data_IF_640728209668
#
_entry.id   IF_640728209668
#
_cell.length_a   1.000
_cell.length_b   1.000
_cell.length_c   1.000
_cell.angle_alpha   90.00
_cell.angle_beta   90.00
_cell.angle_gamma   90.00
#
_symmetry.space_group_name_H-M   'P 1'
#
loop_
_entity.id
_entity.type
_entity.pdbx_description
1 polymer ?
#
# COMPACT_ATOMS: atom_id res chain seq x y z
N UNK A 1 -59.21 -3.39 51.03
CA UNK A 1 -57.55 -3.15 50.88
C UNK A 1 -57.65 -2.67 49.31
N UNK A 2 -57.03 -1.04 49.33
CA UNK A 2 -57.34 -0.20 48.55
C UNK A 2 -56.80 -0.62 47.11
N UNK A 3 -57.37 0.12 46.07
CA UNK A 3 -56.87 0.30 44.29
C UNK A 3 -56.07 0.89 44.90
N UNK A 4 -54.64 1.46 44.54
CA UNK A 4 -53.92 2.15 44.12
C UNK A 4 -53.82 2.43 42.59
N UNK A 5 -54.56 3.29 41.76
CA UNK A 5 -53.83 3.06 40.71
C UNK A 5 -53.44 4.09 40.61
N UNK A 6 -51.91 3.76 39.87
CA UNK A 6 -50.53 4.62 39.38
C UNK A 6 -51.04 5.14 37.82
N UNK A 7 -51.07 6.60 38.42
CA UNK A 7 -50.84 7.89 37.28
C UNK A 7 -49.72 7.69 36.62
N UNK A 8 -49.25 7.87 34.95
CA UNK A 8 -48.36 7.59 34.31
C UNK A 8 -47.85 8.50 34.49
N UNK A 9 -46.98 9.54 35.39
CA UNK A 9 -46.65 10.96 34.85
C UNK A 9 -45.70 11.10 33.15
N UNK A 10 -46.19 12.00 32.88
CA UNK A 10 -45.45 12.11 31.19
C UNK A 10 -43.95 12.84 31.43
N UNK A 11 -42.93 11.74 31.23
CA UNK A 11 -41.50 12.16 31.37
C UNK A 11 -41.14 13.27 30.28
N UNK A 12 -41.38 14.60 30.82
CA UNK A 12 -40.68 15.44 29.91
C UNK A 12 -39.52 15.25 29.10
N UNK A 13 -39.49 15.11 28.16
CA UNK A 13 -38.82 14.27 27.05
C UNK A 13 -37.32 15.85 26.90
N UNK A 14 -36.12 15.24 27.79
CA UNK A 14 -34.98 16.03 27.19
C UNK A 14 -34.65 15.88 25.80
N UNK A 15 -35.10 17.27 25.47
CA UNK A 15 -34.73 17.72 24.07
C UNK A 15 -33.60 17.17 23.52
N UNK A 16 -34.67 16.14 22.58
CA UNK A 16 -33.47 14.63 21.28
C UNK A 16 -32.33 15.64 20.73
N UNK A 17 -31.34 15.17 20.75
CA UNK A 17 -30.39 15.52 20.06
C UNK A 17 -31.06 15.35 18.44
N UNK A 18 -31.34 16.18 17.80
CA UNK A 18 -31.54 16.47 16.40
C UNK A 18 -30.92 15.44 15.60
N UNK A 19 -31.12 13.96 14.99
CA UNK A 19 -30.17 13.33 14.29
C UNK A 19 -30.06 13.95 13.05
N UNK A 20 -29.33 14.85 12.44
CA UNK A 20 -28.84 15.44 11.47
C UNK A 20 -28.41 14.53 10.82
N UNK A 21 -28.04 13.43 11.00
CA UNK A 21 -27.02 12.30 9.91
C UNK A 21 -28.04 11.62 9.09
N UNK A 22 -29.07 11.43 9.42
CA UNK A 22 -30.05 11.04 9.11
C UNK A 22 -30.82 11.77 8.28
N UNK A 23 -31.05 13.30 8.03
CA UNK A 23 -30.91 13.82 7.36
C UNK A 23 -29.92 14.36 5.86
N UNK A 24 -29.06 13.81 5.82
CA UNK A 24 -28.03 13.75 4.84
C UNK A 24 -28.95 13.22 3.93
N UNK A 25 -28.17 14.05 2.38
CA UNK A 25 -28.80 12.78 1.25
C UNK A 25 -27.97 11.60 1.19
N UNK A 26 -28.69 11.14 0.31
CA UNK A 26 -27.66 9.11 0.20
C UNK A 26 -26.32 9.41 -0.17
N UNK A 27 -25.83 10.56 -0.74
CA UNK A 27 -24.45 10.81 -1.31
C UNK A 27 -23.59 11.30 -0.56
N UNK A 28 -24.22 12.22 0.50
CA UNK A 28 -22.90 12.73 1.40
C UNK A 28 -22.89 11.52 2.67
N UNK A 29 -24.27 10.44 3.00
CA UNK A 29 -23.85 9.28 3.70
C UNK A 29 -22.47 8.46 2.72
N UNK A 30 -22.67 8.20 1.94
CA UNK A 30 -22.29 7.48 1.37
C UNK A 30 -20.80 7.92 1.23
N UNK A 31 -20.63 9.13 0.75
CA UNK A 31 -19.32 9.85 1.28
C UNK A 31 -18.53 9.69 2.51
N UNK A 32 -19.53 9.91 3.43
CA UNK A 32 -19.29 10.00 5.01
C UNK A 32 -18.41 7.78 4.66
N UNK A 33 -19.28 7.19 4.67
CA UNK A 33 -18.77 5.93 4.80
C UNK A 33 -17.71 5.36 3.99
N UNK A 34 -17.56 6.14 3.36
CA UNK A 34 -16.09 5.81 2.65
C UNK A 34 -14.74 6.39 3.07
N UNK A 35 -14.60 7.05 4.14
CA UNK A 35 -13.75 7.49 4.94
C UNK A 35 -13.36 5.97 6.22
N UNK A 36 -14.39 4.94 6.32
CA UNK A 36 -14.17 3.79 7.29
C UNK A 36 -13.71 2.49 6.68
N UNK A 37 -13.49 2.10 7.34
CA UNK A 37 -12.82 0.29 6.87
C UNK A 37 -14.22 -0.30 6.58
N UNK A 38 -14.54 -1.08 5.28
CA UNK A 38 -15.74 -1.76 5.23
C UNK A 38 -16.41 -2.27 5.76
N UNK A 39 -15.73 -3.26 7.18
CA UNK A 39 -16.48 -3.40 7.64
C UNK A 39 -17.51 -2.65 9.00
N UNK A 40 -17.18 -1.74 9.12
CA UNK A 40 -17.77 -0.74 9.79
C UNK A 40 -18.97 -0.02 8.77
N UNK A 41 -18.56 0.35 7.91
CA UNK A 41 -19.65 0.37 6.34
C UNK A 41 -20.34 -0.30 6.53
N UNK A 42 -20.14 -1.63 6.44
CA UNK A 42 -21.08 -2.88 6.21
C UNK A 42 -22.36 -2.81 7.63
N UNK A 43 -21.65 -2.81 8.90
CA UNK A 43 -22.36 -2.71 9.99
C UNK A 43 -23.40 -1.64 9.87
N UNK A 44 -23.29 -0.47 9.44
CA UNK A 44 -23.99 0.43 9.59
C UNK A 44 -25.33 0.20 8.52
N UNK A 45 -25.65 -1.06 7.68
CA UNK A 45 -26.55 -1.35 7.67
C UNK A 45 -27.82 -2.24 8.37
N UNK A 46 -27.65 -2.12 9.70
CA UNK A 46 -28.31 -2.27 10.82
C UNK A 46 -29.15 -1.21 11.25
N UNK A 47 -28.60 0.20 10.78
CA UNK A 47 -29.13 1.76 10.99
C UNK A 47 -30.04 1.52 9.61
N UNK A 48 -31.36 2.46 10.20
CA UNK A 48 -32.47 1.98 9.30
C UNK A 48 -31.95 2.98 7.83
N UNK A 49 -31.74 4.24 8.08
CA UNK A 49 -31.35 5.28 7.26
C UNK A 49 -30.49 4.64 6.40
N UNK A 50 -29.44 4.07 6.86
CA UNK A 50 -28.16 3.91 6.00
C UNK A 50 -28.24 2.84 5.28
N UNK A 51 -28.98 1.59 5.51
CA UNK A 51 -29.88 0.80 4.84
C UNK A 51 -28.60 -0.03 3.79
N UNK A 52 -28.57 0.08 2.69
CA UNK A 52 -27.76 -0.73 2.03
C UNK A 52 -26.74 0.47 0.95
N UNK A 53 -26.53 1.75 1.87
CA UNK A 53 -25.77 2.73 1.01
C UNK A 53 -24.36 2.27 1.13
N UNK A 54 -23.50 1.36 1.98
CA UNK A 54 -22.37 0.82 1.64
C UNK A 54 -22.14 0.30 0.78
N UNK A 55 -23.00 -0.69 -0.54
CA UNK A 55 -23.03 -1.06 -1.42
C UNK A 55 -22.45 -0.20 -2.61
N UNK A 56 -22.78 0.96 -2.38
CA UNK A 56 -22.48 2.13 -3.48
C UNK A 56 -21.09 2.84 -2.85
N UNK A 57 -19.96 2.41 -1.54
CA UNK A 57 -18.99 3.23 -1.58
C UNK A 57 -18.05 2.72 -2.10
N UNK A 58 -17.20 3.77 -2.53
CA UNK A 58 -16.02 4.00 -3.46
C UNK A 58 -14.80 2.80 -3.30
N UNK A 59 -14.55 2.84 -1.93
CA UNK A 59 -13.31 2.73 -0.88
C UNK A 59 -13.79 0.94 -0.16
N UNK A 60 -13.07 0.05 -0.56
CA UNK A 60 -12.83 -1.09 -0.11
C UNK A 60 -11.65 -1.35 0.71
N UNK A 61 -11.81 -0.94 1.92
CA UNK A 61 -10.44 -0.96 2.94
C UNK A 61 -10.62 -2.82 3.93
N UNK A 62 -10.12 -3.96 3.63
CA UNK A 62 -10.25 -5.53 4.10
C UNK A 62 -8.67 -5.63 4.81
N UNK A 63 -8.84 -4.93 6.37
CA UNK A 63 -7.47 -5.54 7.33
C UNK A 63 -7.74 -6.74 7.98
N UNK A 64 -7.35 -7.82 8.01
CA UNK A 64 -7.55 -8.91 8.56
C UNK A 64 -7.44 -8.90 10.36
N UNK A 65 -6.45 -8.09 10.88
CA UNK A 65 -6.13 -7.93 12.30
C UNK A 65 -7.18 -7.12 12.87
N UNK A 66 -7.83 -5.80 11.90
CA UNK A 66 -8.80 -5.55 12.49
C UNK A 66 -9.86 -5.93 12.53
N UNK A 67 -10.33 -6.68 11.35
CA UNK A 67 -11.67 -7.67 11.33
C UNK A 67 -11.67 -8.40 12.85
N UNK A 68 -10.31 -9.03 12.62
CA UNK A 68 -9.91 -10.56 13.89
C UNK A 68 -10.45 -9.80 15.47
N UNK A 69 -10.02 -8.18 15.69
CA UNK A 69 -10.40 -7.73 16.93
C UNK A 69 -11.37 -7.25 17.13
N UNK A 70 -12.35 -7.34 16.11
CA UNK A 70 -14.00 -6.86 16.16
C UNK A 70 -14.54 -7.50 16.33
N UNK A 71 -14.40 -8.55 15.69
CA UNK A 71 -15.06 -10.05 15.26
C UNK A 71 -14.80 -10.75 16.69
N UNK A 72 -13.85 -11.18 17.15
CA UNK A 72 -13.07 -11.97 18.31
C UNK A 72 -11.96 -11.11 19.40
N UNK A 73 -12.93 -10.48 20.15
CA UNK A 73 -12.09 -9.39 20.86
C UNK A 73 -11.18 -10.16 21.93
N UNK A 74 -11.22 -11.22 22.05
CA UNK A 74 -10.11 -12.24 22.96
C UNK A 74 -9.65 -13.42 22.15
N UNK A 75 -8.15 -13.35 22.38
CA UNK A 75 -7.26 -14.35 21.73
C UNK A 75 -7.55 -15.78 21.43
N UNK A 76 -8.24 -16.21 22.34
CA UNK A 76 -8.94 -17.90 22.58
C UNK A 76 -10.34 -17.69 22.32
N UNK A 77 -10.81 -16.78 21.90
CA UNK A 77 -12.30 -16.96 21.13
C UNK A 77 -12.63 -17.78 19.69
N UNK A 78 -11.48 -17.74 18.88
CA UNK A 78 -11.45 -18.69 17.58
C UNK A 78 -9.89 -18.37 17.24
N UNK A 79 -9.65 -19.75 16.24
CA UNK A 79 -8.67 -20.25 15.26
C UNK A 79 -8.27 -19.48 14.21
N UNK A 80 -7.17 -19.31 13.72
CA UNK A 80 -6.70 -18.25 12.78
C UNK A 80 -7.42 -18.96 11.50
N UNK A 81 -7.38 -20.39 11.27
CA UNK A 81 -8.18 -20.83 10.33
C UNK A 81 -9.88 -20.24 10.28
N UNK A 82 -10.41 -20.31 11.37
CA UNK A 82 -12.03 -19.99 11.39
C UNK A 82 -11.71 -18.03 11.57
N UNK A 83 -11.00 -17.67 11.99
CA UNK A 83 -11.03 -16.44 11.70
C UNK A 83 -10.89 -15.80 10.17
N UNK A 84 -9.24 -16.51 9.40
CA UNK A 84 -9.40 -16.42 8.21
C UNK A 84 -11.27 -16.42 7.26
N UNK A 85 -11.31 -17.75 7.87
CA UNK A 85 -12.11 -18.33 7.05
C UNK A 85 -13.80 -17.33 7.28
N UNK A 86 -13.84 -17.18 8.00
CA UNK A 86 -14.99 -16.03 8.81
C UNK A 86 -14.27 -14.53 7.70
N UNK A 87 -13.20 -14.15 7.56
CA UNK A 87 -12.66 -12.69 6.50
C UNK A 87 -12.99 -12.93 5.21
N UNK A 88 -12.69 -13.97 4.56
CA UNK A 88 -12.79 -14.43 3.35
C UNK A 88 -14.49 -14.68 3.05
N UNK A 89 -15.19 -14.87 3.78
CA UNK A 89 -16.49 -15.46 3.37
C UNK A 89 -17.29 -14.13 3.71
N UNK A 90 -16.53 -12.77 4.73
CA UNK A 90 -17.19 -11.21 4.81
C UNK A 90 -16.84 -10.23 3.27
N UNK A 91 -15.39 -11.04 2.84
CA UNK A 91 -15.15 -9.86 2.05
C UNK A 91 -15.87 -11.00 0.39
N UNK A 92 -16.24 -11.86 0.63
CA UNK A 92 -17.32 -12.92 -1.31
C UNK A 92 -18.52 -11.78 -0.95
N UNK A 93 -19.27 -11.76 0.37
CA UNK A 93 -20.25 -11.13 0.40
C UNK A 93 -20.25 -9.69 0.37
N UNK A 94 -19.12 -9.10 0.47
CA UNK A 94 -19.55 -7.66 0.09
C UNK A 94 -18.88 -7.06 -1.74
N UNK A 95 -18.11 -8.34 -2.34
CA UNK A 95 -17.81 -8.52 -3.24
C UNK A 95 -19.35 -8.92 -4.46
N UNK A 96 -19.89 -9.72 -3.58
CA UNK A 96 -21.26 -10.06 -4.59
C UNK A 96 -22.32 -9.09 -4.21
N UNK A 97 -22.30 -8.47 -2.96
CA UNK A 97 -23.23 -7.23 -2.66
C UNK A 97 -22.89 -6.29 -3.45
N UNK A 98 -22.02 -5.34 -3.74
CA UNK A 98 -21.32 -4.07 -4.09
C UNK A 98 -21.85 -3.79 -5.46
N UNK A 99 -22.49 -2.71 -5.82
CA UNK A 99 -23.32 -2.01 -6.22
C UNK A 99 -22.36 -1.10 -7.68
N UNK A 100 -21.65 -0.26 -7.16
CA UNK A 100 -20.73 0.56 -7.78
C UNK A 100 -20.33 -0.01 -8.67
N UNK A 101 -20.31 0.68 -9.98
CA UNK A 101 -19.69 0.45 -11.74
C UNK A 101 -17.81 0.34 -11.43
N UNK A 102 -17.54 1.51 -10.99
CA UNK A 102 -16.17 1.49 -10.51
C UNK A 102 -16.00 1.92 -8.97
N UNK A 103 -14.25 1.74 -8.68
CA UNK A 103 -13.60 1.38 -7.56
C UNK A 103 -12.69 2.44 -7.33
N UNK A 104 -12.66 3.31 -6.54
CA UNK A 104 -11.71 4.22 -6.61
C UNK A 104 -10.40 3.76 -5.40
N UNK A 105 -11.20 3.36 -4.67
CA UNK A 105 -9.52 2.34 -3.52
C UNK A 105 -10.32 1.09 -3.09
N UNK A 106 -9.04 0.15 -3.27
CA UNK A 106 -8.87 -1.12 -2.84
C UNK A 106 -7.82 -1.38 -2.02
N UNK A 107 -7.89 -1.54 -0.51
CA UNK A 107 -6.63 -2.10 0.44
C UNK A 107 -7.24 -3.36 0.66
N UNK A 108 -6.34 -4.15 0.53
CA UNK A 108 -6.24 -5.89 1.34
C UNK A 108 -5.25 -5.69 2.13
N UNK A 109 -4.96 -6.13 3.69
CA UNK A 109 -4.27 -6.85 4.29
C UNK A 109 -4.19 -7.74 5.05
N UNK A 110 -3.91 -8.40 5.08
CA UNK A 110 -3.28 -10.06 5.34
C UNK A 110 -1.94 -10.10 5.84
N UNK A 111 -2.14 -9.98 7.64
CA UNK A 111 -0.90 -10.53 8.50
C UNK A 111 -1.86 -12.26 9.07
N UNK A 112 -0.73 -12.49 8.85
CA UNK A 112 -0.62 -13.68 8.80
C UNK A 112 0.54 -14.51 9.15
N UNK A 113 1.01 -14.40 10.51
CA UNK A 113 2.29 -14.80 11.65
C UNK A 113 2.36 -15.98 11.66
N UNK A 114 0.84 -17.30 11.13
CA UNK A 114 0.93 -18.73 11.40
C UNK A 114 -0.04 -19.53 10.42
N UNK A 115 -0.61 -18.76 9.42
CA UNK A 115 -1.52 -19.24 8.59
C UNK A 115 -0.69 -19.86 7.60
N UNK A 116 -0.36 -21.56 7.10
CA UNK A 116 0.28 -21.89 6.03
C UNK A 116 -0.56 -21.27 4.87
N UNK A 117 0.02 -20.56 3.81
CA UNK A 117 -0.79 -20.37 2.91
C UNK A 117 -0.18 -21.36 1.34
N UNK A 118 -1.04 -22.76 1.87
CA UNK A 118 -0.26 -23.62 1.28
C UNK A 118 -2.33 -24.58 0.64
N UNK A 119 -3.26 -23.78 1.51
CA UNK A 119 -4.42 -24.01 0.87
C UNK A 119 -4.55 -23.26 0.17
N UNK A 120 -5.11 -23.96 -1.43
CA UNK A 120 -5.06 -23.43 -3.07
C UNK A 120 -6.43 -22.82 -2.88
N UNK A 121 -7.11 -23.03 -2.09
CA UNK A 121 -8.60 -21.98 -1.60
C UNK A 121 -8.53 -20.52 -1.39
N UNK A 122 -7.41 -20.76 -0.51
CA UNK A 122 -7.35 -19.22 -0.37
C UNK A 122 -6.72 -18.56 -1.06
N UNK A 123 -5.35 -18.68 -1.84
CA UNK A 123 -4.99 -18.22 -2.82
C UNK A 123 -5.84 -17.88 -4.10
N UNK A 124 -6.88 -19.06 -4.08
CA UNK A 124 -8.32 -18.31 -5.41
C UNK A 124 -8.88 -17.56 -4.99
N UNK A 125 -9.17 -17.26 -3.87
CA UNK A 125 -10.37 -16.14 -2.90
C UNK A 125 -9.83 -14.91 -3.59
N UNK A 126 -8.26 -14.82 -2.55
CA UNK A 126 -7.18 -13.85 -2.97
C UNK A 126 -7.24 -13.38 -4.56
N UNK A 127 -6.77 -13.96 -5.30
CA UNK A 127 -7.14 -13.91 -7.08
C UNK A 127 -8.53 -13.22 -7.36
N UNK A 128 -9.03 -14.34 -6.95
CA UNK A 128 -11.12 -13.20 -7.24
C UNK A 128 -11.18 -12.22 -6.52
N UNK A 129 -10.83 -11.57 -5.97
CA UNK A 129 -10.98 -10.47 -4.68
C UNK A 129 -10.28 -9.45 -5.60
N UNK A 130 -9.22 -9.72 -6.01
CA UNK A 130 -8.31 -9.07 -6.74
C UNK A 130 -8.86 -8.42 -8.04
N UNK A 131 -8.82 -9.46 -9.07
CA UNK A 131 -9.67 -9.50 -10.29
C UNK A 131 -11.00 -8.90 -9.82
N UNK A 132 -11.82 -9.04 -8.77
CA UNK A 132 -13.13 -8.11 -8.61
C UNK A 132 -12.78 -6.68 -8.78
N UNK A 133 -11.59 -6.20 -8.53
CA UNK A 133 -11.13 -4.60 -7.88
C UNK A 133 -10.65 -4.44 -9.15
N UNK A 134 -9.86 -5.15 -10.23
CA UNK A 134 -9.79 -4.62 -11.97
C UNK A 134 -10.73 -4.37 -12.50
N UNK A 135 -11.74 -5.28 -12.25
CA UNK A 135 -12.55 -5.41 -13.38
C UNK A 135 -13.33 -4.57 -12.74
N UNK A 136 -13.81 -3.36 -11.82
CA UNK A 136 -14.11 -2.50 -11.33
C UNK A 136 -13.30 -1.27 -11.73
N UNK A 137 -11.99 -1.48 -12.44
CA UNK A 137 -11.35 0.07 -13.02
C UNK A 137 -10.52 0.88 -11.71
N UNK A 138 -10.13 -0.03 -10.88
CA UNK A 138 -9.36 0.73 -8.99
C UNK A 138 -8.84 1.52 -9.84
N UNK A 139 -8.16 2.51 -8.88
CA UNK A 139 -7.56 3.32 -9.37
C UNK A 139 -6.24 3.51 -8.57
N UNK A 140 -6.41 3.09 -7.10
CA UNK A 140 -6.04 3.06 -5.97
C UNK A 140 -5.47 1.50 -5.72
N UNK A 141 -4.47 0.56 -5.71
CA UNK A 141 -4.92 -0.49 -5.32
C UNK A 141 -3.44 -0.83 -3.88
N UNK A 142 -3.50 -1.33 -3.26
CA UNK A 142 -2.73 -1.15 -1.84
C UNK A 142 -3.03 -3.17 -1.42
N UNK A 143 -2.05 -3.91 -1.67
CA UNK A 143 -1.73 -5.03 -1.14
C UNK A 143 -1.16 -5.06 0.13
N UNK A 144 -1.21 -5.69 1.34
CA UNK A 144 -0.32 -5.68 2.20
C UNK A 144 -0.89 -7.38 2.88
N UNK A 145 0.53 -8.33 2.11
CA UNK A 145 0.76 -9.59 2.72
C UNK A 145 2.00 -9.71 3.64
N UNK A 146 1.56 -10.24 4.74
CA UNK A 146 2.93 -10.84 5.90
C UNK A 146 2.68 -12.05 6.33
N UNK A 147 3.03 -13.22 4.99
CA UNK A 147 3.27 -14.33 5.14
C UNK A 147 4.39 -14.73 4.67
N UNK A 148 4.39 -16.57 4.18
CA UNK A 148 5.81 -16.87 3.37
C UNK A 148 5.18 -16.02 1.84
N UNK A 149 6.66 -15.63 1.55
CA UNK A 149 6.79 -14.59 0.39
C UNK A 149 6.29 -15.23 -1.31
N UNK A 150 5.40 -15.88 -1.19
CA UNK A 150 4.56 -16.53 -2.18
C UNK A 150 3.47 -16.33 -2.68
N UNK A 151 2.91 -15.01 -2.43
CA UNK A 151 1.74 -15.04 -2.86
C UNK A 151 2.05 -14.85 -4.46
N UNK A 152 1.63 -15.31 -5.56
CA UNK A 152 1.67 -14.76 -6.66
C UNK A 152 0.30 -13.95 -7.24
N UNK A 153 0.90 -12.52 -7.47
CA UNK A 153 -0.13 -11.04 -7.88
C UNK A 153 -0.93 -11.94 -9.58
N UNK A 154 -2.24 -11.74 -9.28
CA UNK A 154 -3.10 -11.77 -11.09
C UNK A 154 -2.55 -11.16 -11.87
N UNK A 155 -1.93 -11.38 -12.82
CA UNK A 155 -1.41 -10.48 -14.31
C UNK A 155 -2.22 -10.10 -14.94
N UNK A 156 -3.41 -9.92 -14.75
CA UNK A 156 -4.28 -8.62 -15.16
C UNK A 156 -4.29 -7.58 -14.19
N UNK A 157 -3.34 -7.62 -12.91
CA UNK A 157 -3.07 -6.19 -12.25
C UNK A 157 -1.92 -5.49 -13.26
N UNK A 158 -1.06 -6.08 -13.77
CA UNK A 158 0.00 -5.85 -14.77
C UNK A 158 -0.44 -5.19 -16.22
N UNK A 159 -1.32 -5.36 -16.21
CA UNK A 159 -2.25 -4.57 -17.59
C UNK A 159 -3.11 -3.89 -17.49
N UNK A 160 -3.63 -3.36 -16.73
CA UNK A 160 -4.56 -2.41 -15.71
C UNK A 160 -3.82 -1.14 -16.46
N UNK A 161 -5.25 -0.44 -17.32
CA UNK A 161 -5.55 0.98 -17.87
C UNK A 161 -5.90 2.11 -16.94
N UNK A 162 -6.23 1.78 -15.22
CA UNK A 162 -7.37 2.27 -14.56
C UNK A 162 -6.05 2.49 -13.59
N UNK A 163 -5.22 1.73 -13.06
CA UNK A 163 -4.22 2.28 -11.66
C UNK A 163 -3.52 3.49 -11.69
N UNK A 164 -3.52 4.17 -10.92
CA UNK A 164 -2.95 5.42 -11.02
C UNK A 164 -1.77 4.76 -9.74
N UNK A 165 -2.23 4.66 -8.60
CA UNK A 165 -1.24 4.11 -7.43
C UNK A 165 -1.04 2.65 -7.27
N UNK A 166 0.07 1.84 -7.28
CA UNK A 166 -0.11 0.50 -6.70
C UNK A 166 0.87 0.26 -5.82
N UNK A 167 0.48 -0.37 -4.32
CA UNK A 167 1.30 -0.91 -3.17
C UNK A 167 1.62 -2.15 -3.10
N UNK A 168 2.89 -2.77 -3.82
CA UNK A 168 2.89 -4.38 -2.81
C UNK A 168 3.93 -4.42 -1.56
N UNK A 169 2.95 -5.18 -0.80
CA UNK A 169 4.15 -5.70 0.52
C UNK A 169 3.91 -7.10 0.02
N UNK A 170 4.88 -7.73 0.55
CA UNK A 170 5.39 -9.46 0.77
C UNK A 170 4.46 -9.80 -0.26
N UNK A 171 4.86 -9.68 -1.58
CA UNK A 171 4.51 -10.94 -2.70
C UNK A 171 5.39 -10.91 -3.39
N UNK A 172 4.96 -11.99 -4.15
CA UNK A 172 6.19 -12.80 -5.36
C UNK A 172 5.85 -11.82 -6.76
N UNK A 173 6.59 -11.15 -7.53
CA UNK A 173 6.80 -11.16 -8.87
C UNK A 173 7.10 -12.51 -9.43
N UNK A 174 6.41 -13.25 -9.73
CA UNK A 174 6.51 -13.98 -11.54
C UNK A 174 7.30 -13.68 -11.95
N UNK A 175 7.86 -14.32 -13.34
CA UNK A 175 7.83 -14.00 -14.23
C UNK A 175 6.63 -13.17 -15.36
N UNK A 176 6.65 -11.93 -15.69
CA UNK A 176 5.41 -11.37 -16.22
C UNK A 176 5.69 -11.11 -17.71
N UNK A 177 5.34 -11.71 -18.44
CA UNK A 177 6.48 -11.66 -19.81
C UNK A 177 5.74 -10.39 -20.81
N UNK A 178 4.64 -9.76 -19.89
CA UNK A 178 4.34 -8.54 -20.80
C UNK A 178 3.73 -7.70 -19.40
N UNK A 179 4.11 -6.54 -19.38
CA UNK A 179 3.62 -5.66 -18.37
C UNK A 179 3.32 -4.21 -18.84
N UNK A 180 2.14 -3.70 -18.78
CA UNK A 180 1.47 -2.48 -19.48
C UNK A 180 0.41 -1.43 -18.76
N UNK A 181 0.93 -0.84 -17.75
CA UNK A 181 0.42 -0.03 -17.32
C UNK A 181 0.39 1.21 -17.19
N UNK A 182 -0.26 2.21 -18.25
CA UNK A 182 0.16 3.15 -18.88
C UNK A 182 -0.80 4.69 -18.01
N UNK A 183 -1.09 4.37 -16.74
CA UNK A 183 -1.64 5.30 -16.76
C UNK A 183 -0.94 5.31 -15.38
N UNK A 184 -0.26 4.29 -14.39
CA UNK A 184 0.24 4.63 -13.20
C UNK A 184 1.46 5.35 -12.83
N UNK A 185 1.31 5.92 -11.84
CA UNK A 185 1.71 7.44 -11.34
C UNK A 185 2.66 6.92 -10.00
N UNK A 186 2.16 6.06 -9.23
CA UNK A 186 3.60 5.56 -8.36
C UNK A 186 3.22 4.30 -7.93
N UNK A 187 4.65 3.90 -7.81
CA UNK A 187 4.19 1.91 -7.75
C UNK A 187 5.33 2.17 -6.13
N UNK A 188 4.76 1.10 -5.15
CA UNK A 188 5.34 1.06 -3.95
C UNK A 188 6.10 -0.70 -4.07
N UNK A 189 6.61 -0.93 -3.97
CA UNK A 189 7.52 -2.58 -4.23
C UNK A 189 8.13 -2.47 -2.42
N UNK A 190 7.53 -3.29 -1.71
CA UNK A 190 8.06 -3.38 -0.03
C UNK A 190 8.31 -4.73 -0.12
N UNK A 191 9.48 -5.06 0.34
CA UNK A 191 9.25 -6.73 0.97
C UNK A 191 8.94 -7.72 -0.28
N UNK A 192 9.26 -7.49 -2.00
CA UNK A 192 8.60 -8.11 -2.74
C UNK A 192 9.62 -8.70 -3.17
N UNK A 193 9.64 -10.31 -3.71
CA UNK A 193 10.26 -10.97 -3.91
C UNK A 193 10.39 -11.08 -5.50
N UNK A 194 11.36 -11.30 -6.15
CA UNK A 194 11.46 -11.37 -7.75
C UNK A 194 13.03 -11.05 -8.20
N UNK A 195 13.21 -11.24 -9.07
CA UNK A 195 14.62 -11.14 -9.92
C UNK A 195 15.10 -9.45 -10.32
N UNK A 196 15.70 -9.12 -10.53
CA UNK A 196 16.40 -7.82 -10.82
C UNK A 196 15.94 -7.47 -12.27
N UNK A 197 15.50 -8.57 -12.80
CA UNK A 197 15.50 -8.79 -14.57
C UNK A 197 13.53 -8.40 -14.56
N UNK A 198 13.11 -8.79 -13.24
CA UNK A 198 11.71 -8.78 -13.32
C UNK A 198 11.20 -7.15 -12.86
N UNK A 199 11.94 -6.80 -11.68
CA UNK A 199 11.55 -5.89 -11.29
C UNK A 199 11.90 -4.44 -12.22
N UNK A 200 12.77 -4.82 -12.92
CA UNK A 200 13.03 -3.72 -14.36
C UNK A 200 12.03 -3.77 -15.50
N UNK A 201 11.56 -5.44 -15.71
CA UNK A 201 10.70 -5.11 -16.52
C UNK A 201 9.42 -4.23 -16.14
N UNK A 202 8.63 -4.68 -14.87
CA UNK A 202 7.75 -4.02 -14.20
C UNK A 202 7.81 -2.89 -14.34
N UNK A 203 8.90 -2.13 -13.80
CA UNK A 203 9.00 -0.88 -13.96
C UNK A 203 8.73 0.04 -15.25
N UNK A 204 9.59 -0.41 -16.04
CA UNK A 204 9.85 -0.28 -18.22
C UNK A 204 8.14 -0.54 -18.76
N UNK A 205 7.26 -1.41 -17.79
CA UNK A 205 5.88 -1.43 -18.18
C UNK A 205 4.91 -0.12 -17.65
N UNK A 206 5.69 0.56 -17.40
CA UNK A 206 5.22 2.13 -16.45
C UNK A 206 5.03 2.92 -17.11
N UNK A 207 4.96 3.54 -18.17
CA UNK A 207 5.50 4.42 -19.30
C UNK A 207 5.23 5.58 -18.52
N UNK A 208 4.16 6.03 -17.47
CA UNK A 208 3.52 7.32 -16.98
C UNK A 208 3.98 7.46 -15.28
N UNK A 209 5.42 6.62 -14.98
CA UNK A 209 5.63 6.19 -13.43
C UNK A 209 6.51 7.68 -13.45
N UNK A 210 5.67 8.13 -11.86
CA UNK A 210 6.72 9.69 -11.55
C UNK A 210 6.83 9.43 -10.34
N UNK A 211 6.77 8.43 -9.26
CA UNK A 211 6.99 8.06 -8.00
C UNK A 211 7.60 6.07 -8.03
N UNK A 212 8.95 6.31 -7.34
CA UNK A 212 9.10 4.65 -7.32
C UNK A 212 9.81 4.90 -6.17
N UNK A 213 8.97 3.60 -4.96
CA UNK A 213 9.16 3.32 -3.74
C UNK A 213 9.72 1.82 -3.60
N UNK A 214 11.08 1.47 -3.53
CA UNK A 214 11.08 -0.10 -3.42
C UNK A 214 12.41 -0.29 -1.87
N UNK A 215 11.70 -1.25 -1.18
CA UNK A 215 12.12 -1.81 -0.11
C UNK A 215 12.94 -3.04 -0.55
N UNK A 216 14.65 -2.99 -0.37
CA UNK A 216 14.82 -3.98 -0.42
C UNK A 216 15.12 -4.98 0.54
N UNK A 217 14.36 -6.15 0.83
CA UNK A 217 14.75 -7.31 1.88
C UNK A 217 15.68 -8.10 1.49
N UNK A 218 15.61 -8.77 0.04
CA UNK A 218 16.30 -9.67 -0.23
C UNK A 218 17.70 -9.53 -0.57
N UNK A 219 18.82 -10.70 -0.57
CA UNK A 219 19.78 -10.24 -1.12
C UNK A 219 19.82 -10.13 -2.72
N UNK A 220 20.23 -9.31 -3.49
CA UNK A 220 20.66 -8.74 -4.58
C UNK A 220 22.20 -9.31 -4.91
N UNK A 221 22.34 -9.79 -6.33
CA UNK A 221 23.66 -10.24 -7.43
C UNK A 221 23.80 -8.84 -7.65
N UNK A 222 22.97 -8.05 -8.70
CA UNK A 222 23.19 -7.08 -9.50
C UNK A 222 21.46 -6.16 -9.34
N UNK A 223 21.21 -5.16 -9.43
CA UNK A 223 20.07 -4.67 -9.30
C UNK A 223 20.26 -3.50 -10.25
N UNK A 224 19.39 -3.79 -11.32
CA UNK A 224 19.63 -2.32 -12.78
C UNK A 224 18.30 -1.99 -12.86
N UNK A 225 18.02 -0.57 -12.63
CA UNK A 225 16.44 -0.25 -12.87
C UNK A 225 16.68 0.93 -13.69
N UNK A 226 16.10 1.52 -14.61
CA UNK A 226 16.06 1.69 -15.47
C UNK A 226 14.22 2.85 -15.68
N UNK A 227 14.04 3.90 -15.58
CA UNK A 227 12.84 4.30 -15.89
C UNK A 227 12.89 6.07 -16.76
N UNK A 228 12.56 6.38 -17.91
CA UNK A 228 12.37 7.42 -18.32
C UNK A 228 11.20 8.61 -17.86
N UNK A 229 10.38 8.13 -17.08
CA UNK A 229 9.43 8.81 -16.65
C UNK A 229 9.78 9.28 -15.28
N UNK A 230 9.97 8.70 -14.67
CA UNK A 230 10.66 8.52 -12.79
C UNK A 230 10.80 10.10 -12.68
N UNK A 231 10.30 10.55 -11.46
CA UNK A 231 10.99 11.81 -10.82
C UNK A 231 11.31 11.95 -9.96
N UNK A 232 10.80 11.19 -9.01
CA UNK A 232 11.06 10.24 -7.32
C UNK A 232 11.30 9.46 -7.73
N UNK A 233 12.90 8.86 -6.77
CA UNK A 233 12.97 7.89 -6.36
C UNK A 233 13.02 7.21 -4.65
N UNK A 234 12.34 6.63 -3.90
CA UNK A 234 12.84 6.39 -2.53
C UNK A 234 13.29 4.83 -2.59
N UNK A 235 14.38 4.37 -2.09
CA UNK A 235 15.35 3.16 -2.04
C UNK A 235 15.52 3.02 -0.69
N UNK A 236 15.09 1.79 -0.53
CA UNK A 236 15.39 1.59 1.25
C UNK A 236 16.02 0.28 1.00
N UNK A 237 17.21 -0.06 1.80
CA UNK A 237 18.10 -1.23 1.42
C UNK A 237 18.33 -2.06 2.78
N UNK A 238 17.57 -3.16 3.52
CA UNK A 238 17.62 -3.57 4.63
C UNK A 238 19.09 -4.99 4.31
N UNK A 239 19.17 -5.13 3.08
CA UNK A 239 20.11 -6.44 3.09
C UNK A 239 21.23 -5.98 1.72
N UNK A 240 22.16 -6.72 1.96
CA UNK A 240 23.21 -6.65 0.91
C UNK A 240 22.54 -6.87 -0.53
N UNK A 241 23.39 -5.91 -0.70
CA UNK A 241 23.10 -5.90 -2.54
C UNK A 241 24.68 -5.88 -2.98
N UNK A 242 25.12 -7.23 -4.37
CA UNK A 242 27.09 -6.57 -4.53
C UNK A 242 26.96 -5.42 -5.77
N UNK A 243 25.54 -5.17 -6.39
CA UNK A 243 25.73 -4.27 -7.34
C UNK A 243 24.51 -2.99 -7.56
N UNK A 244 24.10 -2.70 -7.15
CA UNK A 244 22.73 -1.56 -7.62
C UNK A 244 22.85 -0.25 -8.45
N UNK A 245 22.37 -0.41 -10.08
CA UNK A 245 22.69 0.67 -10.94
C UNK A 245 21.19 1.14 -11.15
N UNK A 246 21.21 2.38 -10.88
CA UNK A 246 19.74 3.51 -11.39
C UNK A 246 19.94 4.50 -12.38
N UNK A 247 19.23 4.45 -13.04
CA UNK A 247 19.13 4.85 -15.13
C UNK A 247 17.78 6.05 -14.89
N UNK A 248 17.80 7.00 -14.10
CA UNK A 248 16.55 7.97 -14.29
C UNK A 248 16.67 9.35 -14.95
N UNK A 249 17.06 9.45 -16.02
CA UNK A 249 17.68 10.91 -16.83
C UNK A 249 16.70 11.83 -16.64
N UNK A 250 15.37 11.69 -15.83
CA UNK A 250 14.05 12.90 -15.33
C UNK A 250 14.05 12.57 -14.06
N UNK A 251 14.78 12.39 -13.23
CA UNK A 251 14.92 12.41 -11.33
C UNK A 251 15.51 13.56 -10.99
N UNK A 252 14.23 13.87 -10.23
CA UNK A 252 15.24 14.83 -9.80
C UNK A 252 15.42 14.75 -7.86
N UNK A 253 14.35 14.02 -7.51
CA UNK A 253 14.29 13.38 -6.05
C UNK A 253 14.80 12.04 -6.05
N UNK A 254 15.74 12.20 -4.96
CA UNK A 254 16.29 10.61 -4.79
C UNK A 254 16.51 10.33 -3.03
N UNK A 255 15.59 10.10 -2.68
CA UNK A 255 15.62 9.10 -1.75
C UNK A 255 16.16 7.66 -1.40
N UNK A 256 17.83 7.71 -0.66
CA UNK A 256 18.24 6.64 -0.10
C UNK A 256 18.28 6.25 1.50
N UNK A 257 17.63 5.33 1.80
CA UNK A 257 18.07 5.09 3.24
C UNK A 257 18.51 3.57 2.99
N UNK A 258 19.48 3.46 4.38
CA UNK A 258 20.78 2.29 4.43
C UNK A 258 20.29 1.86 5.69
N UNK A 259 19.75 0.77 5.98
CA UNK A 259 20.12 -0.43 7.26
C UNK A 259 20.09 -1.98 7.21
N UNK A 260 20.55 -2.01 8.56
CA UNK A 260 21.06 -3.61 8.15
C UNK A 260 22.67 -3.82 8.25
N UNK A 261 23.11 -4.64 8.45
CA UNK A 261 24.81 -5.25 8.12
C UNK A 261 25.55 -4.79 7.24
N UNK A 262 26.26 -4.51 7.76
CA UNK A 262 27.46 -3.35 6.67
C UNK A 262 28.18 -4.67 5.78
N UNK A 263 27.91 -4.61 4.75
CA UNK A 263 29.03 -4.77 3.45
C UNK A 263 28.90 -4.00 2.82
N UNK A 264 30.53 -4.11 1.81
CA UNK A 264 30.75 -3.10 0.60
C UNK A 264 29.66 -3.41 -0.58
N UNK A 265 28.84 -2.60 -0.89
CA UNK A 265 27.68 -2.74 -1.88
C UNK A 265 28.39 -1.44 -3.05
N UNK A 266 28.14 -1.31 -4.31
CA UNK A 266 28.34 -0.09 -5.25
C UNK A 266 26.88 0.40 -5.49
N UNK A 267 26.48 1.54 -5.73
CA UNK A 267 25.14 2.27 -5.77
C UNK A 267 25.93 3.14 -7.10
N UNK A 268 25.40 2.50 -8.15
CA UNK A 268 26.04 3.96 -9.56
C UNK A 268 24.66 4.03 -9.82
N UNK A 269 24.55 5.66 -9.73
CA UNK A 269 23.18 6.53 -10.43
C UNK A 269 23.97 7.11 -11.91
N UNK A 270 23.52 6.29 -12.61
CA UNK A 270 23.79 6.50 -14.22
C UNK A 270 22.57 8.57 -14.71
N UNK A 271 23.55 9.28 -15.12
CA UNK A 271 22.60 10.60 -16.00
C UNK A 271 21.52 11.00 -14.30
N UNK A 272 22.35 11.69 -13.87
CA UNK A 272 21.74 12.29 -12.48
C UNK A 272 21.82 14.11 -12.86
N UNK A 273 21.75 13.66 -14.35
CA UNK A 273 21.53 15.50 -14.77
C UNK A 273 20.50 16.57 -14.25
N UNK A 274 19.51 15.93 -13.96
CA UNK A 274 18.22 16.52 -13.80
C UNK A 274 17.82 16.54 -12.39
N UNK A 275 19.15 16.13 -11.16
CA UNK A 275 18.84 15.46 -9.90
C UNK A 275 18.89 16.95 -9.27
N UNK A 276 17.75 17.86 -8.07
CA UNK A 276 17.92 18.25 -7.31
C UNK A 276 18.22 18.15 -6.11
N UNK A 277 17.54 17.28 -5.58
CA UNK A 277 17.28 16.78 -4.55
C UNK A 277 17.63 15.52 -3.89
N UNK A 278 18.87 15.27 -2.87
CA UNK A 278 18.95 13.55 -2.40
C UNK A 278 19.50 14.04 -1.20
N UNK A 279 18.68 12.89 -0.55
CA UNK A 279 18.51 12.67 0.96
C UNK A 279 19.50 10.94 1.25
N UNK A 280 20.03 11.43 2.11
CA UNK A 280 20.82 9.91 2.03
C UNK A 280 20.68 9.73 4.18
N UNK A 281 19.96 8.69 4.34
CA UNK A 281 20.05 7.98 5.68
C UNK A 281 20.96 6.99 5.74
N UNK A 282 21.18 6.37 7.24
CA UNK A 282 22.20 4.94 7.52
C UNK A 282 23.43 5.33 7.00
N UNK A 283 23.98 6.70 6.70
CA UNK A 283 25.03 6.58 7.13
C UNK A 283 26.14 5.38 7.72
N UNK A 284 25.86 5.18 8.99
CA UNK A 284 26.52 4.36 9.66
C UNK A 284 26.89 3.03 8.88
N UNK A 285 25.76 2.59 8.11
CA UNK A 285 26.06 1.11 7.82
C UNK A 285 26.75 1.56 5.81
N UNK A 286 27.04 2.62 5.64
CA UNK A 286 28.14 3.24 4.12
C UNK A 286 29.01 3.26 4.43
N UNK A 287 30.24 2.90 3.87
CA UNK A 287 31.13 2.96 3.62
C UNK A 287 31.84 4.67 3.24
N UNK A 288 32.79 5.26 3.60
CA UNK A 288 33.54 6.46 3.15
C UNK A 288 33.41 6.44 2.14
N UNK A 289 34.03 5.58 1.16
CA UNK A 289 35.16 5.07 -0.11
C UNK A 289 32.91 5.50 -0.85
N UNK A 290 32.09 4.76 -0.72
CA UNK A 290 30.76 4.39 -1.14
C UNK A 290 30.20 5.76 -0.96
N UNK A 291 30.10 6.18 -0.21
CA UNK A 291 29.78 7.77 0.06
C UNK A 291 30.75 8.66 -1.11
N UNK A 292 31.77 9.24 -0.81
CA UNK A 292 32.70 9.95 -2.04
C UNK A 292 32.77 9.17 -3.12
N UNK A 293 32.40 8.12 -3.71
CA UNK A 293 32.31 7.81 -4.85
C UNK A 293 30.89 7.88 -5.81
N UNK A 294 29.51 7.90 -4.86
CA UNK A 294 28.22 8.42 -4.89
C UNK A 294 28.03 10.29 -5.30
N UNK A 295 28.68 11.14 -4.19
CA UNK A 295 29.10 12.12 -4.14
C UNK A 295 30.01 12.63 -5.22
N UNK A 296 30.61 11.95 -5.90
CA UNK A 296 31.17 12.70 -7.15
C UNK A 296 30.80 12.82 -8.20
N UNK A 297 29.22 11.60 -8.61
CA UNK A 297 28.57 11.54 -9.27
C UNK A 297 27.57 12.54 -9.60
N UNK A 298 26.92 13.12 -8.65
CA UNK A 298 26.12 14.15 -8.17
C UNK A 298 26.06 15.23 -8.12
N UNK A 299 27.24 15.84 -8.80
CA UNK A 299 27.66 17.28 -8.76
C UNK A 299 27.05 18.39 -9.49
N UNK A 300 25.71 18.32 -9.74
CA UNK A 300 24.79 19.62 -9.90
C UNK A 300 23.63 19.57 -9.38
N UNK A 301 23.48 19.21 -8.05
CA UNK A 301 22.01 18.56 -6.91
C UNK A 301 22.19 19.88 -6.14
N UNK A 302 21.07 20.28 -6.10
CA UNK A 302 20.57 21.79 -5.22
C UNK A 302 21.01 21.30 -3.88
N UNK A 303 20.56 20.28 -3.14
CA UNK A 303 20.45 19.95 -1.87
C UNK A 303 20.79 18.35 -1.62
N UNK A 304 21.92 18.42 -0.85
CA UNK A 304 21.88 17.25 -0.29
C UNK A 304 21.95 16.72 1.07
N UNK A 305 20.88 16.01 1.92
CA UNK A 305 20.61 15.93 2.94
C UNK A 305 21.58 14.57 3.43
N UNK A 306 22.27 14.54 4.23
CA UNK A 306 22.91 13.27 5.26
C UNK A 306 22.61 12.98 6.25
N UNK A 307 21.84 12.26 6.96
CA UNK A 307 21.48 11.86 8.55
C UNK A 307 21.94 10.22 8.83
N UNK A 308 22.40 10.27 10.23
CA UNK A 308 22.78 9.28 11.09
C UNK A 308 21.67 9.43 12.07
N UNK A 309 20.73 8.60 11.96
CA UNK A 309 19.59 8.10 13.25
C UNK A 309 19.39 8.97 13.90
N UNK A 310 19.73 9.88 14.35
CA UNK A 310 19.46 11.13 15.36
C UNK A 310 19.58 12.81 14.76
N UNK A 311 21.33 12.48 14.08
CA UNK A 311 21.37 13.89 13.35
C UNK A 311 21.22 13.80 11.75
N UNK A 312 20.69 15.38 11.45
CA UNK A 312 20.54 16.10 10.00
C UNK A 312 21.70 16.86 9.40
N UNK A 313 22.67 16.38 8.38
CA UNK A 313 23.52 17.87 7.89
C UNK A 313 22.51 17.70 6.65
N UNK A 314 22.17 19.18 6.67
CA UNK A 314 22.05 19.89 5.62
C UNK A 314 22.83 20.24 4.29
N UNK A 315 23.37 19.89 3.29
CA UNK A 315 24.52 20.71 2.42
C UNK A 315 23.25 21.35 1.56
N UNK A 316 23.12 22.59 1.30
CA UNK A 316 22.48 23.09 0.51
C UNK A 316 23.69 24.48 -0.71
N UNK A 317 23.54 24.08 -2.13
CA UNK A 317 24.46 24.58 -3.07
C UNK A 317 23.77 25.91 -3.89
N UNK A 318 24.22 26.53 -3.62
CA UNK A 318 23.24 28.07 -4.18
C UNK A 318 24.49 28.05 -5.64
N UNK A 319 23.94 28.71 -6.67
CA UNK A 319 24.48 28.64 -8.04
C UNK A 319 24.52 30.17 -7.71
N UNK A 320 25.43 30.58 -7.74
CA UNK A 320 25.96 31.97 -8.05
C UNK A 320 25.88 32.11 -9.37
N UNK A 321 24.80 32.75 -9.45
CA UNK A 321 24.97 33.83 -11.40
C UNK A 321 25.90 34.34 -11.57
#
# INVERSE_FOLDING_TARGET
MESRTKKMIPSEGINGFEDRLSDLPDNLIVHILSFMPTLYAVKTMLLRRFGNLWTLVPTLTFDLWEYDQVIWPNEDDATNDEVFSSFARFIRNVVMLHKRRTIDSFHLSIKAFDVEFKDPKLIDDIQLWLRFAIDREVKDLNIYFDGDDDLVLPHCIFMSQSLITLTLYGCMLEHQPHVHMGTLRELSLVNVQGSGLVFNQVILGCPSLQELNINIFNLFHVLNITSPSVSKLCLEIYHPCLSITLSFPNMKNLDICVSGISLSFMVDVIDVSSLQVVNIKGLPYLSLPLIEAFLRQIRNVEVVTMSVDAFEVRFTFFHEF
#
